data_IF_240238984443
#
_entry.id   IF_240238984443
#
_cell.length_a   1.000
_cell.length_b   1.000
_cell.length_c   1.000
_cell.angle_alpha   90.00
_cell.angle_beta   90.00
_cell.angle_gamma   90.00
#
_symmetry.space_group_name_H-M   'P 1'
#
loop_
_entity.id
_entity.type
_entity.pdbx_description
1 polymer ?
#
# COMPACT_ATOMS: atom_id res chain seq x y z
N UNK A 1 -10.96 -24.10 0.83
CA UNK A 1 -10.92 -23.06 0.05
C UNK A 1 -12.10 -22.87 -0.39
N UNK A 2 -12.67 -21.34 -0.50
CA UNK A 2 -13.96 -20.90 -0.32
C UNK A 2 -14.05 -20.19 -1.56
N UNK A 3 -15.22 -19.71 -2.51
CA UNK A 3 -15.22 -18.66 -3.16
C UNK A 3 -16.22 -18.05 -2.86
N UNK A 4 -16.55 -16.57 -2.79
CA UNK A 4 -17.49 -16.14 -2.24
C UNK A 4 -18.68 -14.65 -3.38
N UNK A 5 -19.69 -14.65 -3.56
CA UNK A 5 -20.54 -14.00 -3.99
C UNK A 5 -19.78 -13.37 -5.79
N UNK A 6 -18.77 -12.70 -4.68
CA UNK A 6 -18.28 -11.66 -5.46
C UNK A 6 -16.68 -12.38 -6.39
N UNK A 7 -16.57 -13.42 -6.41
CA UNK A 7 -15.79 -14.13 -6.97
C UNK A 7 -14.22 -14.25 -5.61
N UNK A 8 -14.45 -13.79 -5.16
CA UNK A 8 -12.83 -13.68 -4.34
C UNK A 8 -13.19 -15.16 -3.75
N UNK A 9 -11.56 -15.64 -3.65
CA UNK A 9 -11.41 -17.32 -3.53
C UNK A 9 -10.22 -17.11 -1.65
N UNK A 10 -11.73 -17.94 -0.44
CA UNK A 10 -10.65 -17.68 0.48
C UNK A 10 -9.96 -19.29 0.54
N UNK A 11 -8.63 -18.72 1.43
CA UNK A 11 -7.95 -20.24 1.78
C UNK A 11 -7.64 -20.55 3.71
N UNK A 12 -8.46 -21.14 4.00
CA UNK A 12 -7.44 -21.47 5.48
C UNK A 12 -6.49 -21.71 5.41
N UNK A 13 -5.27 -21.74 6.14
CA UNK A 13 -3.99 -22.61 6.39
C UNK A 13 -4.34 -22.37 7.69
N UNK A 14 -3.84 -23.86 8.34
CA UNK A 14 -3.93 -23.89 9.57
C UNK A 14 -4.72 -23.42 10.25
N UNK A 15 -4.08 -23.56 11.83
CA UNK A 15 -5.07 -22.70 13.27
C UNK A 15 -4.79 -21.50 13.67
N UNK A 16 -5.73 -20.51 13.60
CA UNK A 16 -5.10 -19.24 14.35
C UNK A 16 -4.99 -19.07 15.38
N UNK A 17 -5.09 -20.34 16.44
CA UNK A 17 -4.55 -20.53 18.35
C UNK A 17 -3.69 -21.12 18.06
N UNK A 18 -2.99 -21.44 16.71
CA UNK A 18 -1.69 -22.13 17.27
C UNK A 18 -0.25 -21.08 16.58
N UNK A 19 0.40 -20.78 17.29
CA UNK A 19 1.61 -19.45 16.90
C UNK A 19 2.57 -20.25 15.87
N UNK A 20 2.95 -19.98 15.26
CA UNK A 20 4.44 -19.83 14.30
C UNK A 20 5.44 -18.95 15.01
N UNK A 21 6.63 -20.02 15.03
CA UNK A 21 7.47 -19.58 15.64
C UNK A 21 8.56 -18.94 14.50
N UNK A 22 8.78 -19.37 13.03
CA UNK A 22 8.88 -18.87 11.78
C UNK A 22 8.00 -18.20 11.22
N UNK A 23 8.18 -18.17 10.02
CA UNK A 23 7.79 -17.75 8.25
C UNK A 23 7.38 -18.96 8.03
N UNK A 24 6.51 -19.31 7.42
CA UNK A 24 6.23 -20.71 6.67
C UNK A 24 6.20 -19.94 5.24
N UNK A 25 6.55 -20.46 3.68
CA UNK A 25 6.34 -20.09 2.49
C UNK A 25 4.62 -20.73 2.22
N UNK A 26 4.16 -20.28 1.53
CA UNK A 26 2.69 -21.09 1.02
C UNK A 26 2.43 -20.29 -0.35
N UNK A 27 2.42 -21.72 -1.34
CA UNK A 27 2.02 -21.55 -2.47
C UNK A 27 0.60 -22.19 -2.68
N UNK A 28 -0.26 -21.25 -3.33
CA UNK A 28 -1.30 -21.33 -3.61
C UNK A 28 -1.78 -21.26 -4.88
N UNK A 29 -2.47 -22.06 -6.05
CA UNK A 29 -3.12 -22.39 -6.81
C UNK A 29 -4.30 -21.61 -7.19
N UNK A 30 -4.35 -20.57 -8.16
CA UNK A 30 -5.71 -20.21 -8.06
C UNK A 30 -6.17 -20.11 -9.83
N UNK A 31 -6.85 -21.00 -10.01
CA UNK A 31 -7.51 -20.86 -11.85
C UNK A 31 -8.21 -19.84 -11.95
N UNK A 32 -9.13 -18.93 -10.83
CA UNK A 32 -10.16 -17.59 -11.23
C UNK A 32 -9.09 -16.48 -11.63
N UNK A 33 -7.90 -16.57 -10.91
CA UNK A 33 -6.94 -15.49 -10.88
C UNK A 33 -5.40 -15.34 -12.05
N UNK A 34 -5.79 -16.67 -12.51
CA UNK A 34 -4.85 -17.14 -13.52
C UNK A 34 -4.91 -15.94 -14.98
N UNK A 35 -5.53 -15.68 -14.94
CA UNK A 35 -5.87 -14.95 -16.18
C UNK A 35 -5.81 -13.23 -15.88
N UNK A 36 -6.28 -12.95 -14.82
CA UNK A 36 -6.06 -11.44 -14.06
C UNK A 36 -5.40 -11.14 -13.26
N UNK A 37 -3.83 -11.25 -13.20
CA UNK A 37 -2.88 -11.21 -12.20
C UNK A 37 -2.28 -9.68 -12.02
N UNK A 38 -2.86 -9.22 -12.71
CA UNK A 38 -2.62 -7.77 -12.13
C UNK A 38 -3.23 -7.22 -11.41
N UNK A 39 -2.79 -6.07 -10.33
CA UNK A 39 -3.11 -5.45 -8.80
C UNK A 39 -3.97 -6.79 -7.77
N UNK A 40 -3.63 -7.87 -8.23
CA UNK A 40 -4.18 -8.81 -7.11
C UNK A 40 -3.49 -9.78 -6.36
N UNK A 41 -3.53 -9.42 -5.20
CA UNK A 41 -2.42 -9.51 -3.67
C UNK A 41 -3.50 -10.89 -2.56
N UNK A 42 -2.50 -11.40 -2.53
CA UNK A 42 -2.38 -12.14 -1.06
C UNK A 42 -3.05 -11.12 0.38
N UNK A 43 -3.99 -11.64 0.81
CA UNK A 43 -4.84 -10.30 2.05
C UNK A 43 -5.17 -11.04 3.15
N UNK A 44 -5.10 -10.94 4.33
CA UNK A 44 -5.24 -12.10 5.14
C UNK A 44 -6.46 -11.58 5.85
N UNK A 45 -7.31 -11.93 6.28
CA UNK A 45 -8.88 -11.75 6.90
C UNK A 45 -8.77 -12.28 8.14
N UNK A 46 -9.40 -11.07 9.40
CA UNK A 46 -9.91 -10.95 10.12
C UNK A 46 -10.79 -10.35 10.47
N UNK A 47 -11.96 -11.36 10.36
CA UNK A 47 -13.70 -10.58 10.67
C UNK A 47 -13.39 -9.69 9.06
N UNK A 48 -14.21 -8.52 9.49
CA UNK A 48 -14.19 -7.92 7.97
C UNK A 48 -12.74 -6.80 7.82
N UNK A 49 -12.13 -7.44 8.69
CA UNK A 49 -10.09 -6.29 8.03
C UNK A 49 -9.75 -7.35 6.98
N UNK A 50 -8.59 -6.64 6.18
CA UNK A 50 -7.72 -7.43 5.20
C UNK A 50 -6.20 -6.41 5.59
N UNK A 51 -5.48 -7.33 5.82
CA UNK A 51 -4.17 -6.88 5.58
C UNK A 51 -3.06 -7.54 4.71
N UNK A 52 -2.54 -6.58 4.12
CA UNK A 52 -1.70 -7.09 2.99
C UNK A 52 -0.69 -7.52 3.15
N UNK A 53 -0.60 -9.01 2.53
CA UNK A 53 0.34 -10.11 3.01
C UNK A 53 1.85 -9.85 1.06
N UNK A 54 0.91 -9.69 -0.02
CA UNK A 54 1.47 -9.39 -0.54
C UNK A 54 1.10 -10.64 -1.99
N UNK A 55 2.66 -11.20 -2.09
CA UNK A 55 2.46 -12.21 -3.03
C UNK A 55 3.48 -12.70 -4.27
N UNK A 56 3.90 -13.40 -4.94
CA UNK A 56 4.15 -12.88 -6.50
C UNK A 56 3.78 -14.12 -7.12
N UNK A 57 3.53 -14.15 -8.35
CA UNK A 57 2.76 -15.01 -9.40
C UNK A 57 3.95 -15.97 -9.91
N UNK A 58 3.85 -17.68 -9.51
CA UNK A 58 4.96 -18.05 -10.40
C UNK A 58 4.95 -19.46 -10.46
N UNK A 59 4.77 -19.73 -11.74
CA UNK A 59 4.41 -20.99 -12.31
C UNK A 59 2.92 -21.21 -12.17
N UNK A 60 1.82 -20.03 -12.23
CA UNK A 60 0.35 -20.30 -11.84
C UNK A 60 0.14 -20.35 -10.28
N UNK A 61 0.85 -20.08 -9.53
CA UNK A 61 0.50 -20.10 -8.07
C UNK A 61 1.04 -18.99 -7.55
N UNK A 62 0.58 -18.35 -6.64
CA UNK A 62 1.01 -17.29 -5.92
C UNK A 62 1.94 -17.76 -4.64
N UNK A 63 2.82 -17.64 -4.52
CA UNK A 63 3.98 -17.82 -3.35
C UNK A 63 3.89 -16.13 -2.64
N UNK A 64 4.23 -16.41 -1.38
CA UNK A 64 3.78 -15.84 0.25
C UNK A 64 4.33 -16.06 0.79
N UNK A 65 5.04 -15.40 2.19
CA UNK A 65 5.21 -15.70 3.62
C UNK A 65 4.40 -15.02 4.74
N UNK A 66 4.00 -15.98 5.18
CA UNK A 66 3.45 -15.17 6.77
C UNK A 66 4.12 -16.08 8.29
N UNK A 67 3.78 -15.30 8.76
CA UNK A 67 3.92 -15.95 10.26
C UNK A 67 2.62 -15.95 11.28
N UNK A 68 1.33 -16.35 10.93
CA UNK A 68 0.13 -16.29 11.38
C UNK A 68 -0.57 -17.42 10.59
N UNK A 69 -1.24 -18.27 10.95
CA UNK A 69 -2.43 -19.02 10.51
C UNK A 69 -3.48 -18.36 10.16
N UNK A 70 -4.32 -18.67 9.69
CA UNK A 70 -6.11 -17.68 9.45
C UNK A 70 -6.20 -18.20 8.15
N UNK A 71 -7.07 -17.29 7.92
CA UNK A 71 -7.91 -17.03 6.47
C UNK A 71 -6.72 -15.67 5.43
N UNK A 72 -6.70 -16.72 4.17
CA UNK A 72 -6.18 -15.65 3.09
C UNK A 72 -7.11 -15.54 2.39
N UNK A 73 -7.29 -14.53 1.63
CA UNK A 73 -8.12 -13.94 0.43
C UNK A 73 -7.04 -13.35 -0.60
N UNK A 74 -7.08 -13.89 -2.11
CA UNK A 74 -7.48 -12.76 -3.31
C UNK A 74 -8.00 -12.02 -3.22
N UNK A 75 -7.48 -10.45 -3.21
CA UNK A 75 -8.32 -9.16 -3.52
C UNK A 75 -7.54 -8.55 -4.23
N UNK A 76 -8.68 -8.44 -5.26
CA UNK A 76 -7.82 -6.65 -6.37
C UNK A 76 -7.69 -6.09 -6.38
N UNK A 77 -6.78 -4.93 -6.05
CA UNK A 77 -6.59 -3.79 -5.58
C UNK A 77 -6.97 -2.55 -7.39
N UNK A 78 -7.63 -1.91 -7.28
CA UNK A 78 -7.96 -0.94 -8.03
C UNK A 78 -7.97 0.53 -8.22
N UNK A 79 -8.43 0.81 -6.73
CA UNK A 79 -8.36 2.30 -5.95
C UNK A 79 -7.00 2.68 -5.61
N UNK A 80 -6.64 4.05 -6.61
CA UNK A 80 -5.32 4.80 -6.03
C UNK A 80 -5.80 5.02 -4.98
N UNK A 81 -4.42 5.51 -4.51
CA UNK A 81 -4.67 6.00 -2.69
C UNK A 81 -4.92 7.57 -2.75
N UNK A 82 -5.25 7.96 -1.64
CA UNK A 82 -5.96 9.70 -1.83
C UNK A 82 -4.84 10.36 -1.04
N UNK A 83 -4.47 11.66 -1.58
CA UNK A 83 -3.80 12.83 -1.77
C UNK A 83 -5.12 14.01 -0.89
N UNK A 84 -4.61 14.41 0.57
CA UNK A 84 -5.28 15.62 0.93
C UNK A 84 -4.57 16.68 2.07
N UNK A 85 -4.29 17.40 0.71
CA UNK A 85 -3.52 18.61 1.87
C UNK A 85 -3.94 19.12 2.94
N UNK A 86 -2.96 18.94 3.75
CA UNK A 86 -3.24 19.68 5.46
C UNK A 86 -2.71 21.54 5.48
N UNK A 87 -1.66 21.32 4.71
CA UNK A 87 -0.61 23.17 4.78
C UNK A 87 0.42 22.54 3.51
N UNK A 88 0.20 23.56 2.57
CA UNK A 88 1.29 23.50 1.63
C UNK A 88 1.62 24.86 1.35
N UNK A 89 2.85 25.25 1.79
CA UNK A 89 3.43 26.70 2.40
C UNK A 89 4.97 26.79 2.17
N UNK A 90 5.10 28.08 2.12
CA UNK A 90 6.49 28.20 2.03
C UNK A 90 7.69 27.87 3.55
N UNK A 91 6.50 27.32 4.46
CA UNK A 91 6.84 26.98 6.03
C UNK A 91 6.97 25.66 5.82
N UNK A 92 6.59 24.76 4.64
CA UNK A 92 6.61 23.61 4.55
C UNK A 92 5.06 22.91 3.64
N UNK A 93 5.44 21.39 3.84
CA UNK A 93 4.39 21.05 3.47
C UNK A 93 3.56 19.59 4.24
N UNK A 94 2.86 19.67 4.58
CA UNK A 94 1.87 18.52 5.39
C UNK A 94 0.73 17.97 4.41
N UNK A 95 0.71 16.71 4.27
CA UNK A 95 -0.73 16.05 3.46
C UNK A 95 -0.85 14.65 3.81
N UNK A 96 -1.65 14.28 3.97
CA UNK A 96 -2.40 13.28 4.46
C UNK A 96 -2.43 12.13 3.40
N UNK A 97 -1.72 11.05 3.41
CA UNK A 97 -1.95 9.96 2.10
C UNK A 97 -2.99 8.84 2.69
N UNK A 98 -3.41 8.24 2.14
CA UNK A 98 -4.45 6.98 2.73
C UNK A 98 -4.60 6.21 1.38
N UNK A 99 -4.60 4.85 1.50
CA UNK A 99 -5.28 3.68 0.83
C UNK A 99 -6.14 3.39 1.78
N UNK A 100 -7.08 2.33 0.60
CA UNK A 100 -8.19 2.07 1.56
C UNK A 100 -8.09 0.09 1.32
N UNK A 101 -6.87 -0.31 0.74
CA UNK A 101 -6.70 -2.02 0.88
C UNK A 101 -6.01 -1.77 0.85
N UNK A 102 -4.62 -2.07 -0.37
CA UNK A 102 -3.38 -2.41 -0.16
C UNK A 102 -2.75 -1.86 0.85
N UNK A 103 -2.77 -1.06 0.96
CA UNK A 103 -1.36 0.45 1.75
C UNK A 103 -0.56 0.94 0.70
N UNK A 104 -0.33 1.66 1.51
CA UNK A 104 0.80 3.19 0.50
C UNK A 104 2.26 2.04 0.48
N UNK A 105 2.62 2.01 -0.54
CA UNK A 105 4.16 1.18 -1.09
C UNK A 105 5.29 2.43 -0.92
N UNK A 106 4.91 3.56 -1.40
CA UNK A 106 5.95 4.65 -2.04
C UNK A 106 5.86 5.92 -1.68
N UNK A 107 6.63 6.77 -1.61
CA UNK A 107 5.66 8.31 -2.30
C UNK A 107 7.11 8.73 -2.38
N UNK A 108 6.87 10.24 -3.54
CA UNK A 108 8.00 11.07 -4.32
C UNK A 108 7.79 11.91 -4.07
N UNK A 109 8.26 13.24 -3.44
CA UNK A 109 7.99 14.14 -3.47
C UNK A 109 9.19 15.07 -4.39
N UNK A 110 8.66 16.46 -4.89
CA UNK A 110 9.63 17.09 -5.32
C UNK A 110 9.34 18.81 -5.48
N UNK A 111 10.43 19.68 -5.62
CA UNK A 111 10.60 21.04 -5.66
C UNK A 111 10.92 21.56 -6.89
N UNK A 112 10.16 21.77 -8.12
CA UNK A 112 10.94 22.33 -9.22
C UNK A 112 12.05 21.15 -9.99
N UNK A 113 11.09 19.86 -9.82
CA UNK A 113 11.97 18.61 -9.88
C UNK A 113 13.70 18.55 -9.02
N UNK A 114 13.65 19.07 -8.12
CA UNK A 114 14.52 18.73 -6.87
C UNK A 114 13.56 17.96 -6.11
N UNK A 115 14.63 16.70 -5.24
CA UNK A 115 13.87 15.77 -4.53
C UNK A 115 13.48 16.55 -3.55
N UNK A 116 12.60 16.58 -2.72
CA UNK A 116 12.14 16.97 -1.44
C UNK A 116 11.76 15.79 0.09
N UNK A 117 13.10 15.63 0.88
CA UNK A 117 12.59 14.98 2.06
C UNK A 117 11.55 15.15 2.62
N UNK A 118 10.78 13.94 2.75
CA UNK A 118 9.89 13.67 3.33
C UNK A 118 9.18 12.93 4.79
N UNK A 119 8.92 12.51 5.57
CA UNK A 119 8.66 12.23 6.60
C UNK A 119 7.35 11.49 6.59
N UNK A 120 6.82 10.24 7.05
CA UNK A 120 5.78 9.80 6.86
C UNK A 120 5.40 9.08 8.20
N UNK A 121 4.49 9.45 9.06
CA UNK A 121 3.57 8.84 10.11
C UNK A 121 2.60 8.04 10.05
N UNK A 122 3.19 6.55 9.93
CA UNK A 122 2.06 5.36 10.11
C UNK A 122 0.63 5.36 10.62
N UNK A 123 0.89 6.27 12.01
CA UNK A 123 0.06 6.09 12.77
C UNK A 123 -1.12 7.44 12.87
N UNK A 124 -0.62 8.77 12.28
CA UNK A 124 -1.94 9.45 11.25
C UNK A 124 -1.87 9.74 10.13
N UNK A 125 -1.01 8.91 9.52
CA UNK A 125 -1.31 8.77 7.92
C UNK A 125 -0.76 9.93 7.26
N UNK A 126 0.05 10.76 7.83
CA UNK A 126 0.77 11.98 7.78
C UNK A 126 2.27 12.28 7.07
N UNK A 127 2.10 12.42 5.74
CA UNK A 127 3.62 13.06 4.97
C UNK A 127 3.68 14.48 5.21
N UNK A 128 5.19 14.50 5.71
CA UNK A 128 5.33 16.22 6.15
C UNK A 128 6.84 16.23 5.64
N UNK A 129 7.16 17.43 4.98
CA UNK A 129 8.57 18.10 4.66
C UNK A 129 9.45 17.93 5.48
N UNK A 130 10.92 17.60 5.58
CA UNK A 130 11.69 18.03 6.59
C UNK A 130 12.73 18.98 5.74
N UNK A 131 12.56 19.92 6.02
CA UNK A 131 13.36 21.69 5.77
C UNK A 131 14.66 21.36 6.08
N UNK A 132 15.65 20.78 5.35
CA UNK A 132 17.43 20.86 5.94
C UNK A 132 17.55 21.95 6.35
N UNK A 133 17.25 23.59 5.38
CA UNK A 133 17.38 24.64 6.53
C UNK A 133 16.29 25.10 6.79
N UNK A 134 15.74 25.99 7.66
CA UNK A 134 14.95 26.69 8.53
C UNK A 134 15.19 28.07 7.81
N UNK A 135 16.08 28.86 7.71
CA UNK A 135 16.04 29.65 7.09
C UNK A 135 15.92 29.37 5.70
N UNK A 136 15.72 28.60 4.55
CA UNK A 136 15.98 28.40 2.94
C UNK A 136 13.80 28.24 2.83
N UNK A 137 13.01 29.10 2.63
CA UNK A 137 11.65 28.75 2.75
C UNK A 137 11.39 27.51 1.12
N UNK A 138 10.49 26.92 1.51
CA UNK A 138 10.26 26.29 0.09
C UNK A 138 9.88 27.01 -1.28
N UNK A 139 10.02 27.28 -2.13
CA UNK A 139 9.32 28.01 -3.48
C UNK A 139 9.45 27.34 -4.82
N UNK A 140 8.43 27.20 -5.51
CA UNK A 140 8.30 26.65 -7.09
C UNK A 140 7.16 25.66 -6.67
N UNK A 141 7.56 24.73 -8.13
CA UNK A 141 6.37 23.78 -8.20
C UNK A 141 6.54 22.60 -7.64
N UNK A 142 5.51 21.98 -6.46
CA UNK A 142 5.59 20.81 -6.12
C UNK A 142 4.82 19.90 -6.63
N UNK A 143 5.82 18.95 -6.47
CA UNK A 143 5.04 17.17 -6.69
C UNK A 143 5.01 16.58 -6.07
N UNK A 144 4.22 15.76 -5.88
CA UNK A 144 3.97 14.45 -5.34
C UNK A 144 3.29 13.55 -5.70
N UNK A 145 3.85 12.20 -6.07
CA UNK A 145 3.75 10.82 -6.53
C UNK A 145 3.30 9.81 -5.10
N UNK A 146 2.11 9.35 -5.06
CA UNK A 146 2.24 8.26 -3.95
C UNK A 146 1.87 7.45 -4.72
N UNK A 147 2.55 5.86 -4.43
CA UNK A 147 1.96 4.56 -5.13
C UNK A 147 1.54 3.58 -3.95
N UNK A 148 0.04 2.85 -3.93
CA UNK A 148 -0.01 1.55 -3.27
C UNK A 148 0.74 0.23 -3.38
N UNK A 149 0.51 -0.57 -2.51
CA UNK A 149 1.39 -1.63 -2.68
C UNK A 149 0.71 -2.52 -4.20
N UNK A 150 -0.47 -2.17 -4.51
CA UNK A 150 -1.25 -2.71 -5.72
C UNK A 150 -0.67 -2.64 -7.21
N UNK A 151 0.36 -0.97 -7.27
CA UNK A 151 1.02 -0.12 -8.08
C UNK A 151 0.40 0.91 -8.62
N UNK A 152 -0.97 1.12 -8.26
CA UNK A 152 -1.73 2.12 -8.59
C UNK A 152 -1.08 3.41 -7.86
N UNK A 153 -1.23 4.29 -8.68
CA UNK A 153 -1.00 5.91 -8.22
C UNK A 153 -1.90 7.15 -8.82
N UNK A 154 -1.51 7.74 -7.36
CA UNK A 154 -1.77 9.45 -7.07
C UNK A 154 -1.04 10.59 -7.60
N UNK A 155 -1.11 11.30 -8.28
CA UNK A 155 -0.64 12.72 -8.13
C UNK A 155 -0.70 14.06 -7.53
N UNK A 156 -0.30 14.52 -7.06
CA UNK A 156 -0.56 15.92 -6.56
C UNK A 156 0.55 16.85 -6.91
N UNK A 157 -0.29 18.41 -7.46
CA UNK A 157 0.40 19.86 -7.80
C UNK A 157 -0.08 20.36 -6.91
N UNK A 158 0.92 21.21 -6.58
CA UNK A 158 0.91 22.72 -6.24
C UNK A 158 2.06 23.77 -6.31
N UNK A 159 1.42 24.90 -6.83
CA UNK A 159 2.98 26.32 -6.62
C UNK A 159 2.68 26.74 -5.99
N UNK A 160 3.69 26.96 -5.15
CA UNK A 160 4.42 27.46 -3.85
C UNK A 160 4.90 29.00 -4.44
N UNK A 161 4.03 30.02 -3.72
CA UNK A 161 4.56 31.71 -4.59
C UNK A 161 5.52 31.92 -3.16
#
# INVERSE_FOLDING_TARGET
HLVDEAGNETFTIGTRTIPLHKSIEVAIESDHYLKQKDRVAVYRSVGPMYTYVGGEWINGRVHFTTREFGDFVFLKDSVPPTISPLAVNRQGVRLRIKDSLSGISSYQASINGQWLLMNYDNKSNTLSSKLLDPASPLKGDFELTVTDNAGNQTKYFKKIL
#
